data_IF_356509456269
#
_entry.id   IF_356509456269
#
_cell.length_a   1.000
_cell.length_b   1.000
_cell.length_c   1.000
_cell.angle_alpha   90.00
_cell.angle_beta   90.00
_cell.angle_gamma   90.00
#
_symmetry.space_group_name_H-M   'P 1'
#
loop_
_entity.id
_entity.type
_entity.pdbx_description
1 polymer ?
#
# COMPACT_ATOMS: atom_id res chain seq x y z
N UNK A 1 -10.37 14.95 -23.37
CA UNK A 1 -9.87 15.51 -22.33
C UNK A 1 -11.47 15.19 -21.32
N UNK A 2 -10.78 14.37 -20.35
CA UNK A 2 -12.11 14.55 -18.63
C UNK A 2 -12.58 15.92 -18.47
N UNK A 3 -14.31 15.85 -18.73
CA UNK A 3 -14.80 17.21 -18.17
C UNK A 3 -15.87 17.20 -16.70
N UNK A 4 -15.56 17.32 -15.40
CA UNK A 4 -16.42 16.79 -14.39
C UNK A 4 -16.82 18.29 -13.89
N UNK A 5 -17.79 18.24 -13.45
CA UNK A 5 -18.15 19.82 -12.79
C UNK A 5 -17.84 19.34 -11.14
N UNK A 6 -17.97 20.13 -9.83
CA UNK A 6 -17.34 20.14 -8.83
C UNK A 6 -17.76 21.15 -8.06
N UNK A 7 -18.08 21.54 -7.35
CA UNK A 7 -18.35 22.62 -5.91
C UNK A 7 -16.61 22.67 -5.76
N UNK A 8 -16.72 24.44 -5.07
CA UNK A 8 -15.29 24.24 -4.11
C UNK A 8 -15.17 23.37 -3.38
N UNK A 9 -16.43 22.81 -2.20
CA UNK A 9 -16.24 21.71 -1.17
C UNK A 9 -15.41 20.51 -1.63
N UNK A 10 -16.53 20.04 -3.20
CA UNK A 10 -15.80 18.78 -3.48
C UNK A 10 -14.60 19.04 -3.91
N UNK A 11 -13.88 20.18 -4.68
CA UNK A 11 -12.52 20.92 -5.34
C UNK A 11 -11.34 20.23 -3.81
N UNK A 12 -11.75 21.03 -2.86
CA UNK A 12 -11.20 20.88 -1.89
C UNK A 12 -10.84 19.49 -1.10
N UNK A 13 -12.12 18.59 -0.81
CA UNK A 13 -12.41 17.36 -0.33
C UNK A 13 -11.52 16.65 -1.37
N UNK A 14 -11.09 16.68 -2.77
CA UNK A 14 -10.71 15.87 -4.00
C UNK A 14 -9.00 15.97 -3.87
N UNK A 15 -9.09 17.15 -3.37
CA UNK A 15 -7.40 17.81 -3.12
C UNK A 15 -6.48 16.99 -2.09
N UNK A 16 -7.63 17.46 -1.10
CA UNK A 16 -6.92 16.54 0.58
C UNK A 16 -6.36 15.22 0.53
N UNK A 17 -7.47 14.10 -0.32
CA UNK A 17 -7.16 13.28 -0.57
C UNK A 17 -6.30 12.81 -1.48
N UNK A 18 -5.75 13.11 -2.53
CA UNK A 18 -4.86 13.47 -3.57
C UNK A 18 -3.32 13.65 -2.86
N UNK A 19 -3.45 14.65 -2.22
CA UNK A 19 -1.59 15.27 -1.25
C UNK A 19 -1.63 13.96 -0.30
N UNK A 20 -2.98 13.47 0.09
CA UNK A 20 -2.32 12.21 1.71
C UNK A 20 -2.10 11.02 1.53
N UNK A 21 -2.76 10.74 -0.18
CA UNK A 21 -2.08 9.53 -1.09
C UNK A 21 -0.83 9.57 -2.15
N UNK A 22 -0.14 10.92 -1.91
CA UNK A 22 1.04 11.53 -3.19
C UNK A 22 0.85 11.36 -4.37
N UNK A 23 -0.50 11.26 -4.70
CA UNK A 23 -1.22 11.37 -6.25
C UNK A 23 -1.60 13.13 -6.57
N UNK A 24 -1.26 13.42 -7.83
CA UNK A 24 -1.98 14.28 -8.01
C UNK A 24 -3.57 13.86 -8.41
N UNK A 25 -4.57 14.87 -8.46
CA UNK A 25 -5.97 15.11 -8.63
C UNK A 25 -6.79 14.11 -9.73
N UNK A 26 -5.61 14.63 -10.97
CA UNK A 26 -6.03 13.61 -12.29
C UNK A 26 -5.54 12.53 -11.70
N UNK A 27 -4.47 11.16 -11.24
CA UNK A 27 -4.01 10.22 -11.06
C UNK A 27 -5.09 9.32 -10.39
N UNK A 28 -5.38 10.12 -9.44
CA UNK A 28 -6.25 9.78 -8.17
C UNK A 28 -7.73 9.61 -9.16
N UNK A 29 -8.22 10.32 -9.65
CA UNK A 29 -9.30 9.93 -10.29
C UNK A 29 -9.52 9.26 -11.64
N UNK A 30 -8.22 9.33 -12.47
CA UNK A 30 -8.11 8.17 -13.42
C UNK A 30 -7.60 6.73 -12.84
N UNK A 31 -6.91 6.38 -11.31
CA UNK A 31 -6.86 4.87 -10.74
C UNK A 31 -8.57 4.51 -9.99
N UNK A 32 -9.30 5.48 -9.84
CA UNK A 32 -10.52 5.21 -9.45
C UNK A 32 -11.51 4.81 -10.50
N UNK A 33 -11.62 6.09 -11.22
CA UNK A 33 -12.39 5.36 -12.87
C UNK A 33 -11.79 4.18 -13.14
N UNK A 34 -10.66 3.56 -12.83
CA UNK A 34 -10.43 2.48 -13.73
C UNK A 34 -10.36 1.26 -12.65
N UNK A 35 -10.64 1.42 -11.48
CA UNK A 35 -10.99 0.40 -10.61
C UNK A 35 -9.31 -0.04 -9.79
N UNK A 36 -8.25 1.14 -10.52
CA UNK A 36 -7.02 1.14 -9.78
C UNK A 36 -6.67 1.34 -7.96
N UNK A 37 -5.72 0.39 -7.46
CA UNK A 37 -5.99 1.06 -5.93
C UNK A 37 -4.96 2.29 -6.02
N UNK A 38 -5.53 3.20 -4.85
CA UNK A 38 -4.93 4.58 -4.67
C UNK A 38 -4.14 4.03 -2.70
N UNK A 39 -3.19 3.69 -3.42
CA UNK A 39 -1.80 3.15 -1.83
C UNK A 39 -1.08 4.60 -2.03
N UNK A 40 -1.28 4.99 -0.74
CA UNK A 40 -0.39 5.96 -0.92
C UNK A 40 1.30 5.63 -0.87
N UNK A 41 1.74 6.58 -1.48
CA UNK A 41 3.13 6.81 -2.00
C UNK A 41 4.40 5.97 -0.92
N UNK A 42 4.00 6.48 0.20
CA UNK A 42 4.47 6.01 1.89
C UNK A 42 3.90 4.22 1.46
N UNK A 43 3.01 4.03 1.59
CA UNK A 43 2.71 2.59 1.76
C UNK A 43 3.07 1.67 0.89
N UNK A 44 2.89 2.43 -0.37
CA UNK A 44 3.88 1.40 -1.31
C UNK A 44 5.84 1.09 -1.20
N UNK A 45 6.15 2.36 -0.71
CA UNK A 45 7.41 1.91 0.12
C UNK A 45 7.80 1.16 1.09
N UNK A 46 7.13 1.36 1.73
CA UNK A 46 6.90 0.45 3.39
C UNK A 46 6.45 -1.14 2.76
N UNK A 47 5.52 -1.00 1.53
CA UNK A 47 5.08 -2.66 1.10
C UNK A 47 6.52 -3.09 0.53
N UNK A 48 7.12 -2.33 -0.25
CA UNK A 48 8.73 -3.11 -1.06
C UNK A 48 9.54 -3.42 -0.27
N UNK A 49 9.62 -2.40 1.36
CA UNK A 49 10.62 -2.76 2.15
C UNK A 49 10.53 -4.47 2.54
N UNK A 50 8.72 -4.59 3.55
CA UNK A 50 8.46 -5.75 3.67
C UNK A 50 8.29 -6.63 2.89
N UNK A 51 8.15 -7.06 1.50
CA UNK A 51 8.37 -7.87 0.52
C UNK A 51 9.89 -8.20 0.76
N UNK A 52 10.97 -7.09 0.79
CA UNK A 52 12.08 -7.67 0.79
C UNK A 52 13.09 -8.25 1.83
N UNK A 53 12.37 -7.74 2.92
CA UNK A 53 12.53 -7.78 4.38
C UNK A 53 11.59 -9.80 4.43
N UNK A 54 10.53 -10.36 3.80
CA UNK A 54 10.15 -11.54 3.62
C UNK A 54 10.97 -12.59 3.05
N UNK A 55 11.55 -12.17 1.69
CA UNK A 55 12.76 -12.59 0.98
C UNK A 55 13.70 -13.36 1.83
N UNK A 56 14.47 -12.40 2.42
CA UNK A 56 15.83 -12.45 3.70
C UNK A 56 14.96 -13.54 4.37
N UNK A 57 14.00 -13.38 5.49
CA UNK A 57 13.35 -14.09 6.37
C UNK A 57 13.33 -15.47 5.98
N UNK A 58 12.41 -15.74 4.50
CA UNK A 58 12.29 -17.00 3.67
C UNK A 58 13.55 -18.03 3.93
N UNK A 59 14.19 -17.23 3.32
CA UNK A 59 15.48 -18.04 3.11
C UNK A 59 15.97 -18.66 4.07
N UNK A 60 15.60 -17.88 5.54
CA UNK A 60 16.18 -18.40 7.27
C UNK A 60 15.48 -19.32 7.46
N UNK A 61 14.09 -19.31 7.22
CA UNK A 61 13.63 -20.77 7.34
C UNK A 61 14.14 -21.75 6.50
N UNK A 62 13.88 -21.85 5.30
CA UNK A 62 14.27 -22.62 4.69
C UNK A 62 15.50 -23.57 4.89
N UNK A 63 16.27 -22.77 5.12
CA UNK A 63 17.64 -23.25 5.90
C UNK A 63 17.65 -24.37 7.22
N UNK A 64 16.58 -24.12 7.78
CA UNK A 64 16.04 -24.92 8.47
C UNK A 64 16.78 -24.40 9.89
N UNK A 65 16.56 -25.32 11.64
CA UNK A 65 17.03 -25.71 12.48
C UNK A 65 16.43 -24.26 13.53
N UNK A 66 17.22 -23.64 14.85
CA UNK A 66 16.73 -23.35 15.77
C UNK A 66 15.74 -21.92 15.18
N UNK A 67 16.01 -21.54 14.52
CA UNK A 67 15.06 -20.27 14.25
C UNK A 67 13.86 -20.79 13.48
N UNK A 68 13.58 -21.61 12.74
CA UNK A 68 12.66 -21.86 11.60
C UNK A 68 11.11 -21.72 12.24
N UNK A 69 11.07 -21.58 13.25
CA UNK A 69 9.80 -21.18 13.88
C UNK A 69 9.71 -19.87 14.31
N UNK A 70 10.39 -18.95 14.82
CA UNK A 70 10.82 -17.50 14.75
C UNK A 70 10.43 -16.76 13.25
N UNK A 71 11.01 -17.72 12.29
CA UNK A 71 10.76 -17.02 10.94
C UNK A 71 9.80 -17.22 10.27
N UNK A 72 8.89 -18.49 10.85
CA UNK A 72 7.70 -18.39 10.32
C UNK A 72 6.52 -17.71 10.79
N UNK A 73 7.01 -17.74 12.21
CA UNK A 73 6.24 -16.25 12.71
C UNK A 73 6.29 -14.78 12.09
N UNK A 74 7.31 -14.26 12.02
CA UNK A 74 8.00 -13.32 11.05
C UNK A 74 7.20 -13.48 10.00
N UNK A 75 7.15 -14.14 9.23
CA UNK A 75 6.81 -14.08 7.91
C UNK A 75 5.33 -13.75 7.70
N UNK A 76 4.28 -14.31 8.57
CA UNK A 76 2.98 -14.10 8.96
C UNK A 76 2.64 -13.09 9.47
N UNK A 77 3.90 -12.59 10.16
CA UNK A 77 3.47 -11.39 10.80
C UNK A 77 3.41 -10.14 9.43
N UNK A 78 4.82 -10.18 8.78
CA UNK A 78 4.87 -10.01 7.16
C UNK A 78 3.88 -9.63 5.96
N UNK A 79 3.45 -11.06 6.51
CA UNK A 79 1.58 -10.88 5.51
C UNK A 79 0.80 -10.37 6.05
N UNK A 80 0.60 -9.83 6.88
CA UNK A 80 -0.39 -9.12 7.70
C UNK A 80 -0.60 -8.16 7.49
N UNK A 81 0.82 -7.71 7.53
CA UNK A 81 1.13 -6.04 7.43
C UNK A 81 1.17 -5.62 6.55
N UNK A 82 1.31 -6.44 5.33
CA UNK A 82 1.31 -6.17 3.87
C UNK A 82 -0.48 -6.35 3.38
N UNK A 83 -1.15 -7.02 3.69
CA UNK A 83 -2.54 -6.93 3.33
C UNK A 83 -3.55 -5.80 4.39
N UNK A 84 -2.97 -5.85 5.65
CA UNK A 84 -3.34 -4.40 6.46
C UNK A 84 -2.87 -3.21 5.06
N UNK A 85 -2.00 -2.65 5.23
CA UNK A 85 -1.60 -1.71 4.19
C UNK A 85 -2.23 -1.42 2.90
N UNK A 86 -2.40 -2.71 2.54
CA UNK A 86 -3.34 -2.91 0.59
C UNK A 86 -4.31 -2.28 1.09
N UNK A 87 -5.03 -2.81 2.00
CA UNK A 87 -6.79 -2.35 1.98
C UNK A 87 -7.07 -0.78 2.21
N UNK A 88 -6.10 -0.15 2.63
CA UNK A 88 -6.26 1.09 2.83
C UNK A 88 -6.92 1.44 4.49
N UNK A 89 -6.67 3.12 4.61
CA UNK A 89 -7.57 3.36 5.75
C UNK A 89 -9.14 2.72 5.46
N UNK A 90 -9.57 2.37 6.98
CA UNK A 90 -10.76 1.68 6.83
C UNK A 90 -11.90 3.20 7.46
#
# INVERSE_FOLDING_TARGET
MLRVRLTPAEWAELTAIADAAGFTVSDLVRRRALGRPVLATADAALIRELRRQGGLIKHVYETGGAHTATAAQALRAIVGAIEHLSRGPS
#
